data_IF_395595855680
#
_entry.id   IF_395595855680
#
_cell.length_a   1.000
_cell.length_b   1.000
_cell.length_c   1.000
_cell.angle_alpha   90.00
_cell.angle_beta   90.00
_cell.angle_gamma   90.00
#
_symmetry.space_group_name_H-M   'P 1'
#
loop_
_entity.id
_entity.type
_entity.pdbx_description
1 polymer ?
#
# COMPACT_ATOMS: atom_id res chain seq x y z
N UNK A 1 -1.41 9.57 15.23
CA UNK A 1 -2.63 10.16 14.37
C UNK A 1 -1.52 11.40 13.37
N UNK A 2 -2.28 12.82 14.13
CA UNK A 2 -1.44 14.26 13.64
C UNK A 2 0.31 13.63 13.15
N UNK A 3 0.76 13.15 13.91
CA UNK A 3 2.25 12.68 13.63
C UNK A 3 2.53 12.19 12.05
N UNK A 4 1.72 11.10 11.85
CA UNK A 4 2.17 10.68 10.63
C UNK A 4 1.85 11.74 9.02
N UNK A 5 0.97 12.04 9.36
CA UNK A 5 0.63 13.46 8.47
C UNK A 5 1.79 14.62 8.31
N UNK A 6 1.85 15.00 9.53
CA UNK A 6 3.21 15.93 9.91
C UNK A 6 4.31 15.68 9.06
N UNK A 7 4.52 14.40 9.86
CA UNK A 7 6.25 13.69 9.47
C UNK A 7 6.44 13.19 8.14
N UNK A 8 4.98 13.10 7.39
CA UNK A 8 4.82 13.09 5.84
C UNK A 8 4.68 14.56 5.28
N UNK A 9 4.73 15.45 5.47
CA UNK A 9 4.55 16.85 4.97
C UNK A 9 3.26 17.02 4.59
N UNK A 10 2.58 16.28 4.95
CA UNK A 10 0.80 16.56 4.73
C UNK A 10 0.63 17.71 5.70
N UNK A 11 -0.08 18.56 5.28
CA UNK A 11 -1.50 19.30 5.92
C UNK A 11 -2.27 18.44 6.85
N UNK A 12 -2.00 18.32 8.39
CA UNK A 12 -2.70 17.25 8.96
C UNK A 12 -4.27 17.24 8.75
N UNK A 13 -4.82 16.19 7.66
CA UNK A 13 -6.05 16.47 7.02
C UNK A 13 -6.98 16.81 8.34
N UNK A 14 -7.68 17.86 8.50
CA UNK A 14 -8.81 18.32 9.14
C UNK A 14 -9.62 17.14 9.83
N UNK A 15 -9.80 16.41 8.66
CA UNK A 15 -10.43 14.54 8.56
C UNK A 15 -9.60 13.23 9.06
N UNK A 16 -9.81 12.53 9.99
CA UNK A 16 -9.50 11.31 10.01
C UNK A 16 -9.04 10.52 9.02
N UNK A 17 -8.29 10.17 8.30
CA UNK A 17 -7.63 9.27 7.73
C UNK A 17 -8.95 8.01 7.28
N UNK A 18 -9.19 8.12 6.10
CA UNK A 18 -10.36 7.13 5.49
C UNK A 18 -9.81 5.70 5.91
N UNK A 19 -10.34 4.99 6.73
CA UNK A 19 -10.00 2.96 7.22
C UNK A 19 -10.53 2.54 6.13
N UNK A 20 -9.44 2.02 5.39
CA UNK A 20 -9.64 1.02 4.20
C UNK A 20 -10.00 -0.23 4.85
N UNK A 21 -9.85 -0.64 5.90
CA UNK A 21 -10.32 -2.12 6.28
C UNK A 21 -8.81 -3.34 5.92
N UNK A 22 -8.88 -4.10 6.26
CA UNK A 22 -8.25 -5.16 5.44
C UNK A 22 -7.75 -5.44 3.97
N UNK A 23 -7.14 -4.37 3.18
CA UNK A 23 -6.98 -4.37 1.98
C UNK A 23 -5.74 -4.75 1.29
N UNK A 24 -4.59 -4.81 2.69
CA UNK A 24 -3.36 -5.01 2.37
C UNK A 24 -3.35 -6.10 2.59
N UNK A 25 -2.49 -7.56 1.35
CA UNK A 25 -2.25 -8.79 2.04
C UNK A 25 -0.74 -8.95 2.36
N UNK A 26 -0.25 -9.69 2.91
CA UNK A 26 1.03 -9.74 3.26
C UNK A 26 1.61 -11.35 3.20
N UNK A 27 2.23 -11.64 2.36
CA UNK A 27 2.57 -13.03 1.74
C UNK A 27 4.35 -13.17 1.95
N UNK A 28 4.91 -14.15 1.67
CA UNK A 28 6.53 -14.57 2.13
C UNK A 28 7.48 -13.83 1.16
N UNK A 29 6.78 -13.38 0.09
CA UNK A 29 8.02 -12.77 -1.05
C UNK A 29 6.77 -12.02 -1.71
N UNK A 30 5.77 -11.66 -1.26
CA UNK A 30 4.91 -10.66 -1.76
C UNK A 30 4.26 -9.45 -1.14
N UNK A 31 3.27 -8.56 -1.36
CA UNK A 31 2.61 -8.14 -0.84
C UNK A 31 1.21 -7.67 -1.96
N UNK A 32 0.19 -7.26 -1.62
CA UNK A 32 -0.94 -7.16 -2.70
C UNK A 32 -2.04 -6.20 -2.24
N UNK A 33 -2.73 -4.91 -2.96
CA UNK A 33 -3.91 -4.35 -2.08
C UNK A 33 -4.91 -5.07 -3.02
N UNK A 34 -6.13 -5.39 -2.18
CA UNK A 34 -7.10 -5.77 -2.51
C UNK A 34 -7.68 -4.62 -2.44
N UNK A 35 -8.41 -4.72 -3.75
CA UNK A 35 -10.07 -3.48 -3.81
C UNK A 35 -11.08 -4.20 -3.84
N UNK A 36 -12.04 -4.03 -2.81
CA UNK A 36 -12.95 -5.04 -2.55
C UNK A 36 -13.73 -5.43 -3.99
N UNK A 37 -14.15 -3.95 -5.01
CA UNK A 37 -14.85 -3.76 -6.26
C UNK A 37 -14.10 -4.33 -7.34
N UNK A 38 -13.15 -4.55 -7.48
CA UNK A 38 -12.35 -4.91 -8.55
C UNK A 38 -12.11 -6.24 -9.09
N UNK A 39 -11.98 -6.98 -7.99
CA UNK A 39 -11.66 -8.33 -7.46
C UNK A 39 -10.38 -8.77 -8.12
N UNK A 40 -9.28 -7.50 -8.75
CA UNK A 40 -7.86 -8.06 -8.56
C UNK A 40 -7.27 -7.24 -8.30
N UNK A 41 -6.36 -8.46 -7.19
CA UNK A 41 -5.16 -7.42 -6.57
C UNK A 41 -4.18 -6.86 -7.12
N UNK A 42 -3.33 -5.57 -6.89
CA UNK A 42 -2.84 -4.72 -6.94
C UNK A 42 -1.24 -5.60 -6.83
N UNK A 43 -0.39 -6.44 -7.29
CA UNK A 43 0.61 -6.60 -6.64
C UNK A 43 1.56 -5.86 -6.19
N UNK A 44 1.99 -5.31 -5.03
CA UNK A 44 2.94 -4.20 -4.85
C UNK A 44 4.32 -4.48 -4.91
N UNK A 45 5.59 -3.58 -5.52
CA UNK A 45 6.62 -4.00 -5.50
C UNK A 45 7.29 -3.59 -4.00
N UNK A 46 7.16 -5.16 -3.60
CA UNK A 46 8.05 -5.36 -2.17
C UNK A 46 9.17 -5.75 -2.11
N UNK A 47 10.48 -4.75 -0.84
CA UNK A 47 11.69 -5.32 -0.38
C UNK A 47 11.04 -6.47 0.86
N UNK A 48 12.25 -7.15 1.55
CA UNK A 48 12.14 -7.95 2.09
C UNK A 48 11.75 -7.11 3.84
N UNK A 49 12.65 -6.17 3.60
CA UNK A 49 12.17 -5.04 5.05
C UNK A 49 11.36 -5.01 5.72
N UNK A 50 10.18 -4.01 4.14
CA UNK A 50 9.08 -3.88 4.44
C UNK A 50 8.08 -4.73 4.48
N UNK A 51 8.38 -6.05 4.27
CA UNK A 51 7.32 -7.41 4.91
C UNK A 51 8.12 -7.98 6.03
N UNK A 52 8.68 -7.50 6.24
CA UNK A 52 8.96 -8.17 7.42
C UNK A 52 8.45 -6.74 8.66
N UNK A 53 8.36 -5.47 8.11
CA UNK A 53 8.05 -4.20 9.22
C UNK A 53 6.68 -4.59 9.05
N UNK A 54 5.67 -5.02 7.82
CA UNK A 54 4.47 -5.19 8.13
C UNK A 54 3.92 -6.43 8.84
N UNK A 55 4.62 -7.71 8.92
CA UNK A 55 4.56 -8.72 10.13
C UNK A 55 4.45 -8.22 11.54
N UNK A 56 5.22 -7.20 12.10
CA UNK A 56 5.47 -6.68 13.36
C UNK A 56 4.48 -5.53 13.42
N UNK A 57 4.75 -4.57 12.13
CA UNK A 57 3.17 -3.81 12.38
C UNK A 57 2.52 -3.44 11.26
N UNK A 58 0.93 -4.21 11.38
CA UNK A 58 0.25 -4.34 10.74
C UNK A 58 -0.46 -3.18 10.24
N UNK A 59 -0.91 -1.73 10.84
CA UNK A 59 -1.51 -0.73 10.53
C UNK A 59 -0.28 0.21 9.66
N UNK A 60 -0.95 0.57 8.81
CA UNK A 60 -0.12 1.09 8.04
C UNK A 60 -0.46 2.55 7.36
N UNK A 61 -0.32 3.67 6.86
CA UNK A 61 -0.50 4.60 5.96
C UNK A 61 -0.62 3.60 4.29
N UNK A 62 -1.57 3.68 3.59
CA UNK A 62 -1.36 4.05 2.07
C UNK A 62 -1.84 5.79 1.63
N UNK A 63 -0.76 5.75 0.59
CA UNK A 63 -1.02 7.34 0.37
C UNK A 63 -0.64 6.60 -1.77
N UNK A 64 -1.88 7.48 -2.12
CA UNK A 64 -2.14 6.60 -3.50
C UNK A 64 -2.09 8.31 -4.13
N UNK A 65 -1.34 8.72 -5.05
CA UNK A 65 -1.39 10.05 -6.20
C UNK A 65 -2.05 9.49 -6.95
N UNK A 66 -3.36 10.20 -7.34
CA UNK A 66 -3.58 10.75 -8.57
C UNK A 66 -3.43 11.10 -10.21
N UNK A 67 -2.49 11.74 -9.86
CA UNK A 67 -2.08 11.79 -11.12
C UNK A 67 -0.97 10.91 -11.30
N UNK A 68 -1.18 10.31 -12.70
CA UNK A 68 0.02 9.71 -13.32
C UNK A 68 1.39 10.01 -13.13
N UNK A 69 2.43 8.86 -13.00
CA UNK A 69 3.68 8.75 -12.77
C UNK A 69 4.32 7.78 -13.64
N UNK A 70 5.41 8.42 -14.36
CA UNK A 70 6.24 7.16 -15.73
C UNK A 70 6.61 6.12 -15.21
N UNK A 71 6.42 4.84 -15.43
CA UNK A 71 7.13 3.65 -14.64
C UNK A 71 8.51 3.70 -14.76
N UNK A 72 9.09 4.51 -15.57
CA UNK A 72 10.59 4.85 -15.65
C UNK A 72 11.15 6.30 -14.82
N UNK A 73 10.07 6.36 -14.09
CA UNK A 73 10.65 8.11 -13.48
C UNK A 73 11.79 7.47 -12.40
N UNK A 74 13.22 8.21 -12.68
CA UNK A 74 13.95 7.91 -11.47
C UNK A 74 13.29 8.31 -9.78
N UNK A 75 14.43 7.29 -9.14
CA UNK A 75 13.98 7.32 -7.78
C UNK A 75 13.66 8.43 -6.77
N UNK A 76 14.21 9.36 -7.41
CA UNK A 76 14.55 11.27 -7.23
C UNK A 76 13.06 11.64 -7.53
N UNK A 77 12.68 11.40 -8.44
CA UNK A 77 11.62 11.83 -8.99
C UNK A 77 10.17 11.39 -8.38
N UNK A 78 10.41 10.40 -7.46
CA UNK A 78 8.92 9.92 -6.54
C UNK A 78 8.99 11.36 -5.77
N UNK A 79 10.05 11.60 -4.70
CA UNK A 79 9.91 12.57 -3.85
C UNK A 79 9.01 14.16 -4.60
N UNK A 80 9.55 14.43 -5.73
CA UNK A 80 9.16 15.35 -6.05
C UNK A 80 7.29 15.32 -6.82
N UNK A 81 7.36 14.22 -7.15
CA UNK A 81 5.89 13.81 -7.75
C UNK A 81 4.72 13.49 -6.63
N UNK A 82 5.41 13.12 -4.74
CA UNK A 82 5.15 13.41 -4.06
C UNK A 82 4.12 14.60 -3.49
N UNK A 83 5.54 15.90 -3.54
CA UNK A 83 5.03 17.03 -3.30
C UNK A 83 4.42 17.89 -4.25
N UNK A 84 4.22 17.37 -5.71
CA UNK A 84 3.56 17.62 -6.36
C UNK A 84 1.88 17.57 -6.24
N UNK A 85 1.92 16.21 -5.68
CA UNK A 85 0.47 15.61 -6.13
C UNK A 85 -0.08 16.24 -4.18
N UNK A 86 0.65 16.59 -3.77
CA UNK A 86 0.91 17.11 -2.22
C UNK A 86 0.06 18.54 -2.41
N UNK A 87 1.19 19.31 -3.28
CA UNK A 87 0.41 20.47 -3.48
C UNK A 87 -0.85 20.87 -3.90
N UNK A 88 -1.54 20.15 -4.95
CA UNK A 88 -2.34 19.80 -5.86
C UNK A 88 -3.72 19.41 -5.62
N UNK A 89 -3.75 18.62 -4.20
CA UNK A 89 -4.25 18.07 -3.50
C UNK A 89 -4.97 16.50 -3.68
N UNK A 90 -4.01 16.16 -5.24
CA UNK A 90 -4.13 14.75 -5.97
C UNK A 90 -3.70 13.57 -5.04
N UNK A 91 -3.60 13.22 -3.69
CA UNK A 91 -3.47 12.45 -2.81
C UNK A 91 -4.69 11.81 -2.16
N UNK A 92 -4.92 10.86 -2.35
CA UNK A 92 -5.61 9.94 -1.52
C UNK A 92 -4.74 9.44 -0.28
N UNK A 93 -5.32 9.74 0.69
CA UNK A 93 -4.58 9.04 2.13
C UNK A 93 -5.33 8.13 2.94
N UNK A 94 -5.20 6.85 2.96
CA UNK A 94 -6.19 6.49 3.94
C UNK A 94 -5.19 4.81 4.29
N UNK A 95 -5.89 4.32 6.13
CA UNK A 95 -5.44 3.73 7.04
C UNK A 95 -6.26 2.09 6.23
N UNK A 96 -4.79 1.20 6.30
CA UNK A 96 -4.57 -0.42 6.22
C UNK A 96 -4.59 -0.62 7.11
N UNK A 97 -4.82 -2.02 6.96
CA UNK A 97 -4.51 -3.06 7.81
C UNK A 97 -3.61 -4.39 6.84
N UNK A 98 -2.72 -4.53 7.39
CA UNK A 98 -2.07 -5.74 6.95
C UNK A 98 -2.28 -7.15 7.41
N UNK A 99 -3.06 -7.86 6.43
CA UNK A 99 -3.29 -9.09 6.87
C UNK A 99 -1.85 -10.18 6.31
N UNK A 100 -1.48 -10.67 7.13
CA UNK A 100 -0.57 -11.88 7.24
C UNK A 100 -1.13 -13.00 6.44
N UNK A 101 -0.60 -13.57 5.46
CA UNK A 101 -1.35 -14.89 4.86
C UNK A 101 -0.28 -15.73 4.61
N UNK A 102 -0.21 -17.06 5.55
CA UNK A 102 0.82 -18.38 5.70
C UNK A 102 0.19 -19.06 4.28
N UNK A 103 1.30 -18.81 3.67
CA UNK A 103 1.71 -19.85 2.31
C UNK A 103 0.44 -20.91 2.31
N UNK A 104 -0.16 -20.94 1.85
CA UNK A 104 -0.72 -22.23 1.46
C UNK A 104 0.05 -22.91 0.32
N UNK A 105 0.94 -23.94 0.71
CA UNK A 105 1.46 -24.40 -0.10
C UNK A 105 0.58 -25.24 -1.15
N UNK A 106 0.73 -24.55 -2.57
CA UNK A 106 -0.27 -25.64 -3.40
C UNK A 106 -0.35 -27.05 -3.35
N UNK A 107 -1.05 -27.27 -2.49
CA UNK A 107 -1.70 -28.91 -2.52
C UNK A 107 -2.12 -29.16 -4.12
N UNK A 108 -0.83 -30.09 -4.75
CA UNK A 108 -1.56 -30.46 -5.94
C UNK A 108 -2.68 -31.31 -6.00
N UNK A 109 -3.59 -31.32 -6.08
CA UNK A 109 -4.84 -31.78 -6.98
C UNK A 109 -3.91 -32.05 -8.87
N UNK A 110 -3.96 -33.03 -8.53
CA UNK A 110 -3.18 -34.13 -10.02
C UNK A 110 -5.26 -34.40 -10.31
N UNK A 111 -5.38 -34.02 -10.90
CA UNK A 111 -6.73 -34.26 -11.65
C UNK A 111 -6.65 -34.77 -12.89
N UNK A 112 -6.21 -36.45 -12.49
CA UNK A 112 -6.04 -37.64 -13.08
C UNK A 112 -7.73 -37.89 -13.52
N UNK A 113 -8.00 -37.60 -14.73
CA UNK A 113 -8.71 -38.59 -15.51
C UNK A 113 -8.48 -39.73 -16.83
#
# INVERSE_FOLDING_TARGET
MRAFALAAGLRAPDQPLADLGACLMVRDESAHLRLPRIGQGLALPTHEHWRQLLRTRPEVALVIGLAPLDVHAAEDEGDRYLDRCLHHGDLMVGRVHAECVAGQAAAGQELTK
#
